data_IF_836566735898
#
_entry.id   IF_836566735898
#
_cell.length_a   1.000
_cell.length_b   1.000
_cell.length_c   1.000
_cell.angle_alpha   90.00
_cell.angle_beta   90.00
_cell.angle_gamma   90.00
#
_symmetry.space_group_name_H-M   'P 1'
#
loop_
_entity.id
_entity.type
_entity.pdbx_description
1 polymer ?
#
# COMPACT_ATOMS: atom_id res chain seq x y z
N UNK A 1 8.30 19.95 -13.80
CA UNK A 1 7.35 20.68 -12.60
C UNK A 1 6.29 20.23 -12.52
N UNK A 2 5.40 19.72 -11.59
CA UNK A 2 4.08 19.33 -11.58
C UNK A 2 3.46 20.39 -11.34
N UNK A 3 2.07 20.80 -12.10
CA UNK A 3 0.89 21.57 -11.93
C UNK A 3 0.17 20.77 -11.16
N UNK A 4 -0.51 21.14 -10.15
CA UNK A 4 -1.86 20.81 -9.15
C UNK A 4 -3.09 21.76 -9.13
N UNK A 5 -4.33 21.33 -9.95
CA UNK A 5 -5.60 22.19 -10.09
C UNK A 5 -6.52 21.62 -8.51
N UNK A 6 -6.42 22.13 -7.72
CA UNK A 6 -7.40 21.59 -7.22
C UNK A 6 -8.93 22.01 -6.75
N UNK A 7 -10.16 21.22 -6.23
CA UNK A 7 -11.08 21.91 -6.41
C UNK A 7 -11.84 22.10 -5.02
N UNK A 8 -12.96 22.06 -4.58
CA UNK A 8 -13.76 22.59 -3.38
C UNK A 8 -13.03 21.86 -2.13
N UNK A 9 -12.99 20.60 -2.20
CA UNK A 9 -12.68 19.61 -1.23
C UNK A 9 -11.14 20.43 -0.32
N UNK A 10 -11.24 20.86 0.27
CA UNK A 10 -10.24 21.79 1.30
C UNK A 10 -9.78 20.21 2.00
N UNK A 11 -10.01 19.10 2.58
CA UNK A 11 -9.75 18.18 3.67
C UNK A 11 -8.42 17.27 2.24
N UNK A 12 -9.39 16.74 1.18
CA UNK A 12 -8.71 16.18 0.48
C UNK A 12 -7.87 17.22 -0.23
N UNK A 13 -7.94 18.37 -0.84
CA UNK A 13 -6.52 19.08 -1.22
C UNK A 13 -5.51 19.08 -0.28
N UNK A 14 -5.54 19.41 1.37
CA UNK A 14 -4.42 19.10 2.47
C UNK A 14 -3.91 17.81 2.12
N UNK A 15 -4.43 17.12 2.34
CA UNK A 15 -3.82 15.39 2.08
C UNK A 15 -3.29 15.45 1.24
N UNK A 16 -3.69 15.92 0.21
CA UNK A 16 -2.75 15.78 -1.33
C UNK A 16 -1.20 16.52 -1.20
N UNK A 17 -1.58 17.64 -0.60
CA UNK A 17 -0.60 18.61 -0.73
C UNK A 17 0.66 17.90 -0.08
N UNK A 18 0.25 17.67 1.95
CA UNK A 18 1.17 17.24 2.57
C UNK A 18 2.03 15.75 2.08
N UNK A 19 1.12 15.03 0.76
CA UNK A 19 2.21 13.97 0.34
C UNK A 19 2.76 14.05 -0.48
N UNK A 20 2.93 15.09 -1.51
CA UNK A 20 3.54 15.58 -2.18
C UNK A 20 5.06 16.42 -1.26
N UNK A 21 4.43 17.30 -0.42
CA UNK A 21 5.36 17.47 0.41
C UNK A 21 6.70 16.86 1.20
N UNK A 22 5.89 15.32 1.88
CA UNK A 22 6.31 13.78 2.26
C UNK A 22 7.40 13.54 1.40
N UNK A 23 7.17 13.53 -0.40
CA UNK A 23 7.60 13.06 -0.83
C UNK A 23 9.05 14.27 -1.93
N UNK A 24 9.17 15.55 -1.03
CA UNK A 24 9.99 16.57 -1.69
C UNK A 24 9.74 16.79 -3.16
N UNK A 25 8.68 16.80 -3.43
CA UNK A 25 8.14 16.83 -5.07
C UNK A 25 7.95 18.49 -4.99
N UNK A 26 8.20 19.01 -6.16
CA UNK A 26 8.47 20.51 -6.98
C UNK A 26 7.77 20.36 -7.39
N UNK A 27 5.79 20.87 -6.86
CA UNK A 27 5.04 21.39 -7.47
C UNK A 27 4.42 22.87 -7.41
N UNK A 28 3.40 23.23 -8.26
CA UNK A 28 2.57 24.73 -7.97
C UNK A 28 1.34 24.39 -7.97
N UNK A 29 0.73 24.82 -6.75
CA UNK A 29 -0.96 24.94 -6.72
C UNK A 29 -1.42 25.95 -7.76
N UNK A 30 -2.86 25.74 -8.01
CA UNK A 30 -3.90 26.42 -8.55
C UNK A 30 -5.39 25.74 -8.20
N UNK A 31 -6.30 26.85 -8.15
CA UNK A 31 -7.13 26.84 -7.84
C UNK A 31 -8.42 26.33 -9.07
N UNK A 32 -9.80 25.87 -8.86
CA UNK A 32 -10.67 25.50 -9.63
C UNK A 32 -11.14 27.12 -11.01
N UNK A 33 -10.77 28.09 -10.08
CA UNK A 33 -10.97 29.32 -10.92
C UNK A 33 -9.49 29.75 -11.94
N UNK A 34 -8.59 28.77 -11.56
CA UNK A 34 -7.07 29.48 -12.69
C UNK A 34 -7.19 28.76 -13.85
N UNK A 35 -8.12 27.98 -13.89
CA UNK A 35 -8.74 27.06 -15.22
C UNK A 35 -9.40 27.85 -16.11
N UNK A 36 -8.48 28.30 -17.24
CA UNK A 36 -8.82 29.04 -18.45
C UNK A 36 -8.73 28.37 -19.89
N UNK A 37 -9.42 29.20 -20.66
CA UNK A 37 -9.72 28.40 -22.49
C UNK A 37 -8.47 28.01 -22.44
N UNK A 38 -7.44 28.65 -22.23
CA UNK A 38 -6.07 28.32 -22.87
C UNK A 38 -5.69 27.30 -22.13
N UNK A 39 -5.88 26.88 -21.02
CA UNK A 39 -4.96 25.79 -20.13
C UNK A 39 -6.09 24.65 -20.45
N UNK A 40 -7.20 25.03 -20.35
CA UNK A 40 -8.11 23.54 -20.86
C UNK A 40 -7.78 23.43 -22.51
N UNK A 41 -7.99 23.75 -23.37
CA UNK A 41 -7.71 24.18 -24.64
C UNK A 41 -5.82 23.16 -24.51
N UNK A 42 -5.17 23.31 -23.72
CA UNK A 42 -4.09 22.39 -23.75
C UNK A 42 -3.67 20.84 -23.50
N UNK A 43 -5.09 20.50 -22.41
CA UNK A 43 -5.22 19.68 -21.71
C UNK A 43 -6.34 18.45 -22.99
N UNK A 44 -7.31 19.50 -23.56
CA UNK A 44 -7.30 18.86 -24.92
C UNK A 44 -6.38 18.18 -25.93
N UNK A 45 -5.45 18.83 -26.37
CA UNK A 45 -4.45 18.58 -27.55
C UNK A 45 -3.68 18.04 -26.61
N UNK A 46 -3.18 17.40 -25.24
CA UNK A 46 -2.23 16.41 -24.61
C UNK A 46 -2.74 14.90 -24.65
N UNK A 47 -3.76 15.35 -24.09
CA UNK A 47 -5.12 14.05 -23.95
C UNK A 47 -5.51 13.15 -25.27
N UNK A 48 -5.42 11.92 -25.12
CA UNK A 48 -5.89 10.97 -25.84
C UNK A 48 -7.55 11.16 -26.12
N UNK A 49 -7.79 10.96 -24.49
CA UNK A 49 -9.68 10.92 -24.52
C UNK A 49 -9.92 12.23 -23.24
N UNK A 50 -9.91 13.34 -23.42
CA UNK A 50 -10.83 14.47 -22.72
C UNK A 50 -11.62 13.79 -21.65
N UNK A 51 -12.44 13.08 -21.60
CA UNK A 51 -13.59 12.33 -21.06
C UNK A 51 -13.18 11.74 -20.11
N UNK A 52 -12.01 11.27 -20.21
CA UNK A 52 -11.04 11.10 -18.68
C UNK A 52 -10.96 11.84 -17.35
N UNK A 53 -11.22 12.95 -17.97
CA UNK A 53 -10.66 14.36 -17.34
C UNK A 53 -11.94 15.07 -16.48
N UNK A 54 -13.04 14.76 -17.43
CA UNK A 54 -14.49 14.96 -17.29
C UNK A 54 -15.53 14.79 -16.40
N UNK A 55 -15.85 14.58 -15.20
CA UNK A 55 -16.98 14.29 -14.57
C UNK A 55 -18.23 13.34 -15.36
N UNK A 56 -19.11 12.74 -14.52
CA UNK A 56 -19.96 11.59 -15.26
C UNK A 56 -21.32 12.47 -15.84
N UNK A 57 -21.28 13.78 -15.60
CA UNK A 57 -22.83 14.60 -16.30
C UNK A 57 -21.81 14.96 -17.50
N UNK A 58 -20.93 15.13 -17.56
CA UNK A 58 -19.90 15.84 -19.15
C UNK A 58 -20.38 14.58 -20.36
N UNK A 59 -20.06 13.47 -19.64
CA UNK A 59 -20.14 12.31 -20.56
C UNK A 59 -20.88 12.49 -21.66
N UNK A 60 -22.26 12.76 -21.85
CA UNK A 60 -23.42 13.09 -22.65
C UNK A 60 -23.06 13.89 -23.73
N UNK A 61 -21.89 14.38 -23.66
CA UNK A 61 -21.48 15.22 -24.99
C UNK A 61 -20.52 14.27 -25.53
N UNK A 62 -20.04 13.30 -25.65
CA UNK A 62 -19.14 12.58 -25.67
C UNK A 62 -19.46 11.75 -27.67
N UNK A 63 -20.60 11.77 -27.78
CA UNK A 63 -21.74 11.19 -28.68
C UNK A 63 -21.94 12.32 -29.48
N UNK A 64 -22.32 13.78 -28.95
CA UNK A 64 -23.55 14.65 -29.35
C UNK A 64 -22.36 15.54 -30.54
N UNK A 65 -22.96 15.03 -32.00
CA UNK A 65 -22.66 15.97 -32.88
C UNK A 65 -23.05 17.52 -32.94
N UNK A 66 -23.96 18.01 -32.50
CA UNK A 66 -24.41 19.19 -32.28
C UNK A 66 -24.23 20.73 -31.17
N UNK A 67 -23.02 20.15 -31.14
CA UNK A 67 -22.16 21.11 -30.30
C UNK A 67 -20.74 21.14 -31.02
N UNK A 68 -20.46 22.91 -30.78
CA UNK A 68 -19.02 22.92 -31.37
C UNK A 68 -17.98 22.96 -30.18
N UNK A 69 -16.88 22.29 -30.34
CA UNK A 69 -15.72 22.54 -29.38
C UNK A 69 -15.66 23.86 -28.74
N UNK A 70 -15.39 24.97 -29.34
CA UNK A 70 -16.30 25.81 -28.40
C UNK A 70 -17.02 26.35 -27.52
N UNK A 71 -18.05 25.74 -27.98
CA UNK A 71 -19.25 25.83 -26.77
C UNK A 71 -18.88 24.85 -26.10
N UNK A 72 -18.72 23.61 -25.95
CA UNK A 72 -18.05 22.57 -25.39
C UNK A 72 -17.22 23.26 -24.31
N UNK A 73 -15.97 23.55 -24.80
CA UNK A 73 -15.02 24.41 -23.62
C UNK A 73 -15.96 25.65 -22.80
N UNK A 74 -16.43 26.43 -23.11
CA UNK A 74 -17.54 27.30 -22.58
C UNK A 74 -18.49 26.92 -21.32
N UNK A 75 -18.50 25.57 -22.05
CA UNK A 75 -19.93 24.48 -21.11
C UNK A 75 -19.11 24.29 -20.02
N UNK A 76 -17.91 23.96 -19.85
CA UNK A 76 -16.61 23.03 -18.95
C UNK A 76 -16.62 24.54 -17.82
N UNK A 77 -15.89 25.23 -18.76
CA UNK A 77 -15.67 26.75 -17.92
C UNK A 77 -16.49 27.27 -17.16
N UNK A 78 -18.08 27.18 -16.90
CA UNK A 78 -19.10 27.73 -16.29
C UNK A 78 -19.49 27.14 -15.56
N UNK A 79 -18.67 26.11 -14.94
CA UNK A 79 -19.29 25.32 -13.58
C UNK A 79 -17.71 23.96 -13.98
N UNK A 80 -16.65 24.37 -13.35
CA UNK A 80 -15.28 23.80 -13.60
C UNK A 80 -15.15 22.65 -12.66
N UNK A 81 -15.67 23.12 -11.28
CA UNK A 81 -15.85 21.67 -10.04
C UNK A 81 -16.77 21.20 -10.27
N UNK A 82 -17.93 21.27 -10.99
CA UNK A 82 -19.28 19.74 -11.26
C UNK A 82 -18.59 19.55 -12.35
N UNK A 83 -17.68 20.08 -13.63
CA UNK A 83 -17.28 19.38 -14.70
C UNK A 83 -16.17 18.66 -15.05
N UNK A 84 -15.24 19.21 -14.25
CA UNK A 84 -13.65 18.33 -14.36
C UNK A 84 -13.88 17.55 -13.03
N UNK A 85 -13.12 16.40 -12.98
CA UNK A 85 -12.58 15.67 -11.98
C UNK A 85 -11.08 16.11 -11.61
N UNK A 86 -11.36 17.13 -10.57
CA UNK A 86 -10.65 17.87 -9.93
C UNK A 86 -10.35 16.86 -8.17
N UNK A 87 -9.04 16.55 -7.93
CA UNK A 87 -7.74 17.18 -8.42
C UNK A 87 -7.14 16.92 -9.63
N UNK A 88 -7.24 17.85 -10.53
CA UNK A 88 -6.26 17.61 -11.61
C UNK A 88 -4.54 17.60 -11.42
N UNK A 89 -3.53 16.88 -11.62
CA UNK A 89 -2.21 17.01 -11.93
C UNK A 89 -1.99 16.66 -13.03
N UNK A 90 -1.25 18.00 -13.60
CA UNK A 90 -0.61 17.63 -15.03
C UNK A 90 1.05 18.09 -14.42
N UNK A 91 1.41 17.24 -15.85
CA UNK A 91 2.97 16.50 -15.52
C UNK A 91 3.51 16.61 -17.15
N UNK A 92 5.25 16.89 -17.47
CA UNK A 92 5.53 16.84 -18.61
C UNK A 92 5.01 15.92 -19.26
N UNK A 93 4.64 14.47 -18.86
CA UNK A 93 4.18 13.52 -19.77
C UNK A 93 3.09 13.28 -19.59
N UNK A 94 2.06 13.50 -18.74
CA UNK A 94 0.65 13.17 -18.88
C UNK A 94 -0.14 13.94 -17.97
N UNK A 95 -1.53 13.99 -17.76
CA UNK A 95 -2.55 14.47 -17.01
C UNK A 95 -3.12 13.60 -16.54
N UNK A 96 -3.58 13.64 -14.48
CA UNK A 96 -4.32 12.74 -14.14
C UNK A 96 -5.42 13.51 -13.37
N UNK A 97 -6.20 13.17 -13.92
CA UNK A 97 -7.53 13.29 -13.01
C UNK A 97 -7.66 12.63 -11.56
N UNK A 98 -8.73 13.10 -10.98
CA UNK A 98 -9.49 12.60 -9.60
C UNK A 98 -8.41 12.28 -8.96
N UNK A 99 -7.03 12.95 -8.71
CA UNK A 99 -6.04 12.74 -8.19
C UNK A 99 -6.59 12.58 -5.84
N UNK A 100 -5.61 11.34 -5.25
CA UNK A 100 -6.13 10.93 -4.10
C UNK A 100 -4.61 11.22 -3.78
N UNK A 101 -5.26 11.20 -2.49
CA UNK A 101 -3.81 11.07 -1.91
C UNK A 101 -2.59 9.85 -1.98
N UNK A 102 -3.48 8.77 -2.06
CA UNK A 102 -2.63 7.18 -2.37
C UNK A 102 -2.21 7.07 -3.70
N UNK A 103 -2.47 8.21 -4.77
CA UNK A 103 -2.15 8.28 -6.45
C UNK A 103 -1.28 8.98 -6.48
N UNK A 104 -0.66 10.05 -5.53
CA UNK A 104 0.52 10.98 -5.50
C UNK A 104 1.30 10.13 -5.45
N UNK A 105 1.91 8.82 -5.29
CA UNK A 105 3.06 8.41 -5.78
C UNK A 105 3.54 8.02 -6.86
N UNK A 106 2.52 7.95 -7.52
CA UNK A 106 2.78 7.58 -9.08
C UNK A 106 3.21 8.91 -10.01
N UNK A 107 3.50 9.89 -9.35
CA UNK A 107 3.99 10.79 -9.51
C UNK A 107 5.92 10.79 -9.90
N UNK A 108 5.89 9.95 -8.13
CA UNK A 108 7.64 9.65 -8.43
C UNK A 108 8.28 9.16 -9.42
N UNK A 109 9.72 9.33 -9.53
CA UNK A 109 10.29 8.32 -10.72
C UNK A 109 10.46 7.38 -10.35
N UNK A 110 10.60 6.56 -11.71
CA UNK A 110 10.56 4.97 -11.47
C UNK A 110 11.46 4.05 -10.63
N UNK A 111 12.26 5.01 -10.39
CA UNK A 111 13.34 4.20 -9.36
C UNK A 111 13.14 4.47 -8.15
N UNK A 112 12.30 5.16 -7.58
CA UNK A 112 12.05 5.41 -6.47
C UNK A 112 10.67 4.56 -6.29
N UNK A 113 9.85 4.37 -7.22
CA UNK A 113 8.76 3.43 -7.27
C UNK A 113 9.07 1.96 -7.15
N UNK A 114 10.38 1.71 -7.61
CA UNK A 114 10.80 0.03 -8.09
C UNK A 114 11.47 -0.07 -6.42
N UNK A 115 12.50 0.88 -5.64
CA UNK A 115 12.69 0.85 -4.56
C UNK A 115 11.70 0.41 -3.47
N UNK A 116 10.43 1.40 -3.25
CA UNK A 116 9.82 1.17 -2.19
C UNK A 116 9.20 -0.15 -2.48
N UNK A 117 8.56 -0.70 -3.50
CA UNK A 117 8.25 -1.64 -3.74
C UNK A 117 8.72 -2.90 -3.63
N UNK A 118 10.51 -2.54 -3.66
CA UNK A 118 10.99 -3.87 -3.42
C UNK A 118 11.17 -3.88 -1.47
N UNK A 119 11.20 -2.24 -1.05
CA UNK A 119 11.22 -2.67 0.45
C UNK A 119 9.60 -3.41 0.75
N UNK A 120 8.19 -2.83 0.32
CA UNK A 120 7.27 -3.83 0.93
C UNK A 120 6.91 -4.81 0.70
N UNK A 121 7.78 -5.48 -0.24
CA UNK A 121 7.71 -6.80 -1.00
C UNK A 121 8.54 -7.66 0.11
N UNK A 122 10.16 -7.39 0.87
CA UNK A 122 10.37 -7.23 1.98
C UNK A 122 9.80 -7.40 2.88
N UNK A 123 9.12 -6.70 3.47
CA UNK A 123 8.18 -6.51 4.50
C UNK A 123 7.20 -7.48 4.23
N UNK A 124 6.54 -7.45 3.47
CA UNK A 124 5.40 -8.47 3.23
C UNK A 124 5.96 -10.21 3.45
N UNK A 125 7.50 -10.22 2.81
CA UNK A 125 8.22 -11.21 2.92
C UNK A 125 8.13 -11.84 4.46
N UNK A 126 8.65 -11.13 5.05
CA UNK A 126 9.01 -11.28 6.51
C UNK A 126 7.93 -11.59 7.47
N UNK A 127 6.30 -11.08 6.90
CA UNK A 127 5.61 -11.23 7.86
C UNK A 127 5.36 -12.42 7.20
N UNK A 128 5.06 -12.93 5.83
CA UNK A 128 4.68 -13.91 5.64
C UNK A 128 5.28 -15.51 6.07
N UNK A 129 7.11 -15.43 6.03
CA UNK A 129 7.94 -16.21 7.06
C UNK A 129 7.52 -16.00 8.47
N UNK A 130 7.15 -15.56 9.32
CA UNK A 130 6.36 -15.57 10.47
C UNK A 130 5.56 -16.14 10.82
N UNK A 131 3.90 -15.79 10.11
CA UNK A 131 2.83 -16.68 9.63
C UNK A 131 3.09 -18.24 9.51
N UNK A 132 3.66 -18.31 8.15
CA UNK A 132 4.26 -19.71 7.80
C UNK A 132 5.09 -20.53 9.03
N UNK A 133 6.30 -19.91 9.53
CA UNK A 133 6.72 -20.43 11.08
C UNK A 133 5.26 -21.08 11.70
N UNK A 134 4.72 -20.12 12.25
CA UNK A 134 3.71 -20.51 13.34
C UNK A 134 2.65 -21.29 13.28
N UNK A 135 2.44 -21.58 11.79
CA UNK A 135 1.21 -21.95 11.09
C UNK A 135 1.91 -23.61 11.41
N UNK A 136 3.12 -23.91 10.66
CA UNK A 136 4.06 -25.24 10.19
C UNK A 136 4.30 -25.41 11.79
N UNK A 137 4.50 -24.82 12.60
CA UNK A 137 4.75 -25.23 14.01
C UNK A 137 3.50 -25.98 14.70
N UNK A 138 2.30 -24.94 14.70
CA UNK A 138 1.06 -25.73 15.28
C UNK A 138 0.93 -27.11 14.77
N UNK A 139 1.27 -27.40 13.47
CA UNK A 139 0.68 -28.87 12.68
C UNK A 139 2.21 -29.82 13.63
N UNK A 140 3.57 -29.55 13.29
CA UNK A 140 4.02 -30.31 14.09
C UNK A 140 3.86 -30.59 15.74
N UNK A 141 3.35 -29.19 16.16
CA UNK A 141 3.04 -29.67 17.70
C UNK A 141 1.92 -30.81 17.73
N UNK A 142 0.63 -30.41 16.92
CA UNK A 142 -0.15 -31.23 17.11
C UNK A 142 0.02 -32.55 16.88
N UNK A 143 0.71 -32.82 16.00
CA UNK A 143 0.81 -34.27 15.08
C UNK A 143 1.88 -35.00 16.03
N UNK A 144 2.72 -34.16 16.79
CA UNK A 144 3.14 -34.86 18.19
C UNK A 144 3.10 -35.33 19.25
N UNK A 145 1.52 -34.92 19.49
CA UNK A 145 0.51 -34.90 20.50
C UNK A 145 0.88 -33.75 21.34
N UNK A 146 2.11 -32.85 21.81
CA UNK A 146 2.80 -32.36 22.88
C UNK A 146 1.76 -31.09 23.32
N UNK A 147 1.33 -31.20 24.62
CA UNK A 147 0.81 -30.39 24.65
C UNK A 147 1.96 -28.78 25.67
N UNK A 148 1.07 -27.95 25.34
CA UNK A 148 1.80 -26.57 25.79
C UNK A 148 2.47 -26.38 26.97
N UNK A 149 2.10 -27.24 27.75
CA UNK A 149 2.87 -27.01 29.01
C UNK A 149 4.09 -27.94 29.38
N UNK A 150 4.03 -29.06 28.70
CA UNK A 150 5.09 -30.23 28.37
C UNK A 150 5.99 -29.40 27.76
N UNK A 151 5.73 -28.85 26.05
CA UNK A 151 6.38 -27.94 25.26
C UNK A 151 6.94 -26.60 26.45
N UNK A 152 6.65 -25.98 26.82
CA UNK A 152 7.32 -24.95 27.45
C UNK A 152 8.37 -25.70 29.05
N UNK A 153 7.98 -26.53 29.41
CA UNK A 153 8.99 -27.40 30.17
C UNK A 153 10.46 -27.59 29.37
N UNK A 154 10.46 -28.46 28.15
CA UNK A 154 11.12 -28.13 27.41
C UNK A 154 12.21 -27.59 26.80
N UNK A 155 11.31 -26.36 26.19
CA UNK A 155 11.86 -25.11 25.64
C UNK A 155 13.09 -24.27 26.70
N UNK A 156 12.31 -24.28 27.59
CA UNK A 156 13.12 -23.36 28.68
C UNK A 156 13.35 -23.76 29.68
N UNK A 157 14.02 -25.31 29.52
CA UNK A 157 14.24 -25.95 31.03
C UNK A 157 15.60 -25.37 31.40
N UNK A 158 16.72 -25.00 30.47
CA UNK A 158 18.25 -24.35 30.50
C UNK A 158 18.06 -22.84 30.69
N UNK A 159 17.32 -22.06 30.80
CA UNK A 159 17.07 -21.00 31.22
C UNK A 159 17.15 -19.74 32.10
N UNK A 160 16.75 -20.50 33.61
CA UNK A 160 17.29 -20.55 34.83
C UNK A 160 16.75 -20.80 35.48
N UNK A 161 17.07 -21.17 37.15
CA UNK A 161 16.11 -21.76 38.32
C UNK A 161 15.77 -20.20 38.77
N UNK A 162 15.40 -19.29 38.37
CA UNK A 162 14.60 -18.12 38.73
C UNK A 162 13.21 -17.86 37.96
N UNK A 163 12.80 -18.23 39.05
CA UNK A 163 10.68 -18.23 38.55
C UNK A 163 10.40 -17.09 38.05
N UNK A 164 11.05 -15.74 38.01
CA UNK A 164 10.10 -14.79 37.48
C UNK A 164 11.10 -14.57 35.75
N UNK A 165 12.21 -15.06 35.89
CA UNK A 165 13.28 -15.34 34.51
C UNK A 165 12.79 -16.10 33.49
N UNK A 166 12.18 -17.40 34.10
CA UNK A 166 11.59 -18.33 33.39
C UNK A 166 10.19 -17.97 32.94
N UNK A 167 9.37 -16.72 33.84
CA UNK A 167 8.05 -15.95 33.21
C UNK A 167 8.35 -15.47 32.36
N UNK A 168 9.31 -14.52 32.35
CA UNK A 168 9.75 -13.34 31.03
C UNK A 168 9.79 -13.70 30.11
N UNK A 169 10.48 -15.17 30.25
CA UNK A 169 11.32 -15.86 28.99
C UNK A 169 9.66 -16.38 28.45
N UNK A 170 8.46 -17.36 28.55
CA UNK A 170 7.33 -17.90 28.21
C UNK A 170 6.72 -16.41 27.88
N UNK A 171 6.69 -15.23 28.75
CA UNK A 171 6.17 -14.16 28.09
C UNK A 171 6.49 -13.50 26.94
N UNK A 172 8.02 -13.24 26.63
CA UNK A 172 8.45 -13.09 25.18
C UNK A 172 8.33 -13.93 24.20
N UNK A 173 7.72 -15.46 23.91
CA UNK A 173 7.82 -16.76 23.66
C UNK A 173 6.01 -16.05 22.89
N UNK A 174 5.76 -16.11 23.82
CA UNK A 174 4.09 -15.65 23.46
C UNK A 174 4.07 -14.67 22.75
N UNK A 175 4.68 -13.51 22.80
CA UNK A 175 4.20 -12.12 21.91
C UNK A 175 4.99 -12.12 20.78
N UNK A 176 6.01 -13.52 20.43
CA UNK A 176 6.53 -13.15 19.37
C UNK A 176 5.12 -14.29 18.51
N UNK A 177 4.39 -15.40 19.23
CA UNK A 177 3.50 -16.01 18.40
C UNK A 177 2.12 -14.91 18.40
N UNK A 178 1.84 -14.37 19.57
CA UNK A 178 0.66 -13.50 18.91
C UNK A 178 0.83 -12.27 18.07
N UNK A 179 2.18 -11.62 17.37
CA UNK A 179 2.71 -11.15 16.65
C UNK A 179 3.58 -11.53 15.28
N UNK A 180 2.92 -12.81 14.97
CA UNK A 180 3.70 -13.40 14.06
C UNK A 180 4.79 -13.53 13.60
N UNK A 181 5.96 -13.13 14.61
CA UNK A 181 7.28 -12.78 14.76
C UNK A 181 7.87 -14.49 15.15
N UNK A 182 9.00 -14.74 13.65
CA UNK A 182 9.88 -15.73 13.78
C UNK A 182 10.91 -15.60 15.39
N UNK A 183 10.26 -16.52 16.13
CA UNK A 183 11.41 -16.34 17.35
C UNK A 183 12.78 -16.43 17.04
N UNK A 184 13.88 -16.02 17.73
CA UNK A 184 15.04 -16.49 18.28
C UNK A 184 15.40 -17.55 17.49
N UNK A 185 16.46 -17.64 17.07
CA UNK A 185 17.59 -18.59 16.70
C UNK A 185 17.68 -19.51 17.19
N UNK A 186 18.19 -19.61 18.40
CA UNK A 186 18.18 -20.11 19.50
C UNK A 186 16.60 -21.04 20.24
N UNK A 187 16.04 -20.19 20.04
CA UNK A 187 14.30 -21.04 20.22
C UNK A 187 14.16 -21.88 19.11
N UNK A 188 14.28 -21.28 17.83
CA UNK A 188 14.17 -22.38 16.74
C UNK A 188 15.13 -23.73 17.06
N UNK A 189 16.18 -23.57 17.20
CA UNK A 189 17.00 -24.75 17.41
C UNK A 189 16.56 -25.49 18.56
N UNK A 190 16.04 -24.82 19.93
CA UNK A 190 15.67 -26.31 20.60
C UNK A 190 14.23 -26.91 19.99
N UNK A 191 13.20 -25.67 19.30
CA UNK A 191 12.34 -26.52 18.47
C UNK A 191 12.25 -27.65 18.10
N UNK A 192 13.57 -27.67 16.97
CA UNK A 192 14.06 -28.60 16.02
C UNK A 192 14.08 -29.88 17.00
N UNK A 193 15.08 -29.11 18.18
CA UNK A 193 15.67 -30.72 18.81
C UNK A 193 14.43 -31.61 19.49
N UNK A 194 13.81 -30.62 20.01
CA UNK A 194 12.72 -31.18 20.52
C UNK A 194 11.44 -32.10 19.62
N UNK A 195 11.29 -32.17 18.56
CA UNK A 195 10.33 -32.04 17.63
C UNK A 195 10.97 -33.41 16.74
N UNK A 196 12.27 -33.34 16.87
CA UNK A 196 13.60 -34.02 15.28
C UNK A 196 12.72 -33.72 14.39
N UNK A 197 12.64 -32.72 13.84
CA UNK A 197 12.26 -32.16 13.08
C UNK A 197 13.82 -31.06 11.80
N UNK A 198 13.63 -30.94 10.85
CA UNK A 198 14.18 -29.94 10.15
C UNK A 198 13.89 -28.57 9.78
N UNK A 199 15.17 -27.83 9.70
CA UNK A 199 14.31 -26.44 9.82
C UNK A 199 13.11 -25.98 8.57
N UNK A 200 13.51 -27.20 7.67
CA UNK A 200 12.50 -26.80 6.43
C UNK A 200 11.00 -26.72 6.64
N UNK A 201 10.79 -27.86 7.45
CA UNK A 201 10.00 -28.15 8.03
C UNK A 201 8.70 -27.08 8.59
N UNK A 202 9.58 -25.84 9.12
CA UNK A 202 8.97 -25.24 9.90
C UNK A 202 8.73 -23.11 9.02
N UNK A 203 9.33 -23.71 7.66
CA UNK A 203 9.13 -22.69 6.73
C UNK A 203 8.84 -23.02 5.78
N UNK A 204 8.90 -24.35 5.24
CA UNK A 204 8.28 -24.11 3.57
C UNK A 204 6.98 -24.05 3.13
N UNK A 205 7.19 -23.55 1.94
CA UNK A 205 5.34 -23.37 1.35
C UNK A 205 4.27 -24.13 1.49
N UNK A 206 3.05 -24.74 1.90
CA UNK A 206 2.51 -25.38 1.55
C UNK A 206 1.56 -25.41 0.19
N UNK A 207 1.02 -26.17 -0.67
CA UNK A 207 0.33 -26.28 -1.99
C UNK A 207 -0.45 -25.41 -1.68
N UNK A 208 -1.34 -24.89 -0.72
CA UNK A 208 -2.36 -24.11 -0.48
C UNK A 208 -1.79 -22.38 -0.09
N UNK A 209 -0.22 -22.53 -0.23
CA UNK A 209 0.20 -21.07 -0.17
C UNK A 209 0.36 -20.68 -1.37
N UNK A 210 0.17 -21.98 -2.81
CA UNK A 210 0.54 -21.36 -4.16
C UNK A 210 -0.48 -21.48 -4.88
N UNK A 211 -1.59 -21.41 -4.49
CA UNK A 211 -2.76 -21.21 -5.20
C UNK A 211 -3.36 -19.63 -4.86
N UNK A 212 -3.16 -18.46 -3.97
CA UNK A 212 -3.33 -17.58 -4.01
C UNK A 212 -2.38 -16.38 -4.91
N UNK A 213 -1.97 -16.89 -5.15
CA UNK A 213 -1.07 -16.11 -6.40
C UNK A 213 -2.24 -15.44 -7.84
#
# INVERSE_FOLDING_TARGET
MIKVYFGKDTALNQAIQSRLDSYQLDYQVFSSEDIDTKTLMEWLFRSTDIFELLSTKMLKYKLNTQITLSQFVRKILKDVDRSLKLPIVVTKEAIYSNMTPEYVGTLLPKEYRKAERENLFRKFEKLDEGRRFWRNFEIVRKQSELPWFELHKLLFADVSDDLGEMKKAKDRFFKYKKNKQIPPEDIIEKILEIFLIERVDLFQKSVSDLQNF
#
